data_IF_878369612812
#
_entry.id   IF_878369612812
#
_cell.length_a   1.000
_cell.length_b   1.000
_cell.length_c   1.000
_cell.angle_alpha   90.00
_cell.angle_beta   90.00
_cell.angle_gamma   90.00
#
_symmetry.space_group_name_H-M   'P 1'
#
loop_
_entity.id
_entity.type
_entity.pdbx_description
1 polymer ?
#
# COMPACT_ATOMS: atom_id res chain seq x y z
N UNK A 1 9.60 -24.51 -11.03
CA UNK A 1 10.27 -24.46 -10.06
C UNK A 1 10.26 -25.76 -8.99
N UNK A 2 11.92 -26.13 -9.13
CA UNK A 2 11.61 -27.02 -7.76
C UNK A 2 11.51 -26.69 -6.50
N UNK A 3 11.18 -27.42 -5.62
CA UNK A 3 10.62 -27.01 -4.55
C UNK A 3 11.22 -28.35 -3.85
N UNK A 4 11.92 -28.50 -2.46
CA UNK A 4 11.94 -29.54 -1.76
C UNK A 4 10.99 -29.60 -0.64
N UNK A 5 10.55 -29.88 -0.13
CA UNK A 5 9.80 -30.14 1.13
C UNK A 5 9.85 -30.45 2.35
N UNK A 6 11.48 -31.34 2.43
CA UNK A 6 12.06 -31.52 3.50
C UNK A 6 13.07 -30.51 3.93
N UNK A 7 13.67 -29.57 2.80
CA UNK A 7 14.48 -28.46 2.68
C UNK A 7 14.01 -27.29 3.71
N UNK A 8 12.78 -26.93 3.02
CA UNK A 8 11.43 -26.04 3.37
C UNK A 8 10.87 -26.34 4.82
N UNK A 9 10.60 -27.37 5.02
CA UNK A 9 9.94 -28.12 6.40
C UNK A 9 10.92 -27.99 7.60
N UNK A 10 11.97 -28.05 7.15
CA UNK A 10 13.84 -27.97 8.31
C UNK A 10 14.12 -26.74 8.82
N UNK A 11 14.15 -25.55 7.55
CA UNK A 11 13.96 -24.29 7.87
C UNK A 11 12.86 -23.64 8.12
N UNK A 12 11.56 -24.15 8.11
CA UNK A 12 10.46 -23.41 9.10
C UNK A 12 10.12 -24.16 9.82
N UNK A 13 10.51 -25.44 10.38
CA UNK A 13 10.25 -26.59 11.72
C UNK A 13 8.94 -26.93 11.54
N UNK A 14 8.39 -27.33 10.34
CA UNK A 14 7.06 -27.49 10.09
C UNK A 14 6.81 -28.79 9.56
N UNK A 15 6.21 -29.20 9.45
CA UNK A 15 5.78 -30.63 8.26
C UNK A 15 5.06 -30.15 7.33
N UNK A 16 5.83 -30.38 6.02
CA UNK A 16 5.23 -29.31 4.96
C UNK A 16 4.70 -30.42 3.66
N UNK A 17 3.26 -30.49 3.29
CA UNK A 17 3.56 -31.80 2.22
C UNK A 17 3.12 -30.51 1.03
N UNK A 18 3.99 -30.85 -0.40
CA UNK A 18 3.99 -30.23 -1.54
C UNK A 18 2.57 -31.04 -2.46
N UNK A 19 2.40 -30.06 -3.10
CA UNK A 19 0.68 -30.12 -4.31
C UNK A 19 1.40 -29.61 -5.14
N UNK A 20 1.40 -30.75 -6.18
CA UNK A 20 1.93 -30.55 -7.80
C UNK A 20 0.36 -29.73 -8.44
N UNK A 21 -0.85 -29.93 -8.04
CA UNK A 21 -2.17 -29.30 -8.69
C UNK A 21 -3.46 -29.32 -7.65
N UNK A 22 -3.04 -28.19 -6.69
CA UNK A 22 -3.58 -27.95 -5.60
C UNK A 22 -4.81 -27.03 -5.89
N UNK A 23 -5.11 -26.15 -6.82
CA UNK A 23 -6.05 -25.61 -7.49
C UNK A 23 -6.74 -27.02 -8.87
N UNK A 24 -6.64 -27.59 -8.83
CA UNK A 24 -7.21 -28.65 -9.38
C UNK A 24 -7.56 -30.01 -9.05
N UNK A 25 -6.08 -30.86 -9.05
CA UNK A 25 -6.59 -32.22 -8.59
C UNK A 25 -6.77 -32.93 -7.06
N UNK A 26 -5.73 -31.92 -6.53
CA UNK A 26 -5.68 -31.66 -4.96
C UNK A 26 -6.59 -31.03 -4.40
N UNK A 27 -7.40 -30.27 -4.89
CA UNK A 27 -8.52 -29.51 -4.21
C UNK A 27 -9.14 -29.73 -3.14
N UNK A 28 -9.09 -30.94 -3.09
CA UNK A 28 -9.75 -31.40 -1.73
C UNK A 28 -8.89 -31.62 -0.76
N UNK A 29 -7.30 -31.76 -0.55
CA UNK A 29 -6.48 -31.26 0.64
C UNK A 29 -6.51 -30.06 1.44
N UNK A 30 -6.90 -28.79 0.46
CA UNK A 30 -7.40 -27.29 0.67
C UNK A 30 -8.34 -27.45 1.74
N UNK A 31 -9.47 -27.82 0.98
CA UNK A 31 -10.99 -28.27 1.48
C UNK A 31 -11.35 -28.71 3.08
N UNK A 32 -10.17 -29.82 2.75
CA UNK A 32 -9.84 -30.39 4.25
C UNK A 32 -8.95 -29.25 5.51
N UNK A 33 -8.04 -28.72 4.71
CA UNK A 33 -7.05 -28.02 5.64
C UNK A 33 -7.96 -27.14 6.12
N UNK A 34 -8.92 -26.11 5.83
CA UNK A 34 -9.68 -24.80 6.25
C UNK A 34 -10.50 -25.15 6.84
N UNK A 35 -11.04 -26.63 7.53
CA UNK A 35 -11.45 -26.67 8.20
C UNK A 35 -10.75 -27.39 9.93
N UNK A 36 -9.37 -27.18 10.02
CA UNK A 36 -8.93 -27.71 10.83
C UNK A 36 -9.01 -25.94 12.14
N UNK A 37 -8.89 -25.04 11.83
CA UNK A 37 -8.88 -24.10 12.40
C UNK A 37 -7.97 -23.30 12.82
N UNK A 38 -6.80 -24.28 12.06
CA UNK A 38 -5.56 -23.40 12.26
C UNK A 38 -5.32 -22.98 11.19
N UNK A 39 -4.18 -22.00 11.21
CA UNK A 39 -4.20 -20.68 10.46
C UNK A 39 -3.51 -21.27 9.05
N UNK A 40 -4.11 -21.25 7.36
CA UNK A 40 -3.52 -21.74 6.21
C UNK A 40 -3.05 -20.98 5.47
N UNK A 41 -1.65 -21.07 5.07
CA UNK A 41 -1.23 -20.64 4.40
C UNK A 41 -1.28 -21.12 2.15
N UNK A 42 -1.54 -20.22 1.34
CA UNK A 42 -1.37 -20.95 0.43
C UNK A 42 -0.57 -20.34 -0.48
N UNK A 43 0.67 -21.10 -0.76
CA UNK A 43 1.52 -20.50 -1.52
C UNK A 43 1.32 -20.05 -2.91
N UNK A 44 0.24 -19.85 -3.35
CA UNK A 44 -0.23 -19.14 -4.46
C UNK A 44 -0.95 -17.95 -4.91
N UNK A 45 -0.73 -17.03 -5.61
CA UNK A 45 -1.33 -15.86 -6.03
C UNK A 45 -2.16 -16.32 -7.02
N UNK A 46 -1.83 -17.05 -8.51
CA UNK A 46 -2.80 -16.79 -9.03
C UNK A 46 -3.87 -17.25 -9.30
N UNK A 47 -4.32 -18.55 -8.14
CA UNK A 47 -5.69 -19.02 -8.29
C UNK A 47 -6.24 -18.58 -7.06
N UNK A 48 -5.42 -17.19 -6.46
CA UNK A 48 -6.31 -16.71 -5.01
C UNK A 48 -8.10 -16.57 -4.96
N UNK A 49 -8.28 -16.33 -5.73
CA UNK A 49 -10.19 -15.92 -6.17
C UNK A 49 -10.78 -17.87 -6.37
N UNK A 50 -9.88 -18.76 -7.04
CA UNK A 50 -10.40 -20.07 -6.90
C UNK A 50 -10.63 -20.75 -5.34
N UNK A 51 -9.49 -20.30 -4.69
CA UNK A 51 -9.58 -20.98 -3.40
C UNK A 51 -10.23 -19.92 -2.33
N UNK A 52 -10.57 -18.93 -2.89
CA UNK A 52 -11.11 -17.87 -1.47
C UNK A 52 -12.76 -18.40 -1.84
N UNK A 53 -13.11 -18.50 -3.18
CA UNK A 53 -14.80 -19.21 -3.39
C UNK A 53 -14.56 -20.52 -2.68
N UNK A 54 -13.92 -21.38 -3.04
CA UNK A 54 -13.66 -22.58 -2.42
C UNK A 54 -14.09 -22.91 -0.67
N UNK A 55 -13.46 -21.36 0.15
CA UNK A 55 -13.21 -21.63 1.05
C UNK A 55 -14.68 -21.05 1.29
N UNK A 56 -15.58 -20.20 0.63
CA UNK A 56 -16.78 -19.72 1.08
C UNK A 56 -17.80 -20.81 1.00
N UNK A 57 -17.56 -21.77 -0.34
CA UNK A 57 -18.45 -22.71 -0.61
C UNK A 57 -18.36 -24.06 0.31
N UNK A 58 -17.48 -24.25 1.36
CA UNK A 58 -16.77 -25.39 2.03
C UNK A 58 -17.23 -25.63 3.28
N UNK A 59 -18.25 -26.29 3.45
CA UNK A 59 -19.35 -25.71 4.95
C UNK A 59 -17.91 -26.42 6.12
N UNK A 60 -18.44 -25.96 7.01
CA UNK A 60 -17.19 -26.28 8.35
C UNK A 60 -16.16 -25.12 8.16
N UNK A 61 -15.67 -24.62 7.09
CA UNK A 61 -14.11 -23.78 6.97
C UNK A 61 -14.23 -22.80 7.91
N UNK A 62 -13.44 -23.06 8.77
CA UNK A 62 -12.79 -21.81 9.86
C UNK A 62 -11.64 -21.37 10.53
N UNK A 63 -10.94 -21.56 9.43
CA UNK A 63 -9.46 -21.26 9.35
C UNK A 63 -9.12 -20.15 8.56
N UNK A 64 -8.63 -19.20 9.11
CA UNK A 64 -7.98 -18.00 8.18
C UNK A 64 -7.15 -18.58 6.90
N UNK A 65 -7.01 -18.09 5.73
CA UNK A 65 -6.40 -18.00 4.79
C UNK A 65 -5.52 -17.20 4.42
N UNK A 66 -4.30 -17.24 4.39
CA UNK A 66 -3.48 -16.24 4.15
C UNK A 66 -2.87 -16.83 2.74
N UNK A 67 -2.64 -15.73 1.53
CA UNK A 67 -1.59 -16.16 0.27
C UNK A 67 -0.22 -15.42 0.31
N UNK A 68 0.15 -16.32 -0.17
CA UNK A 68 2.17 -15.55 -0.42
C UNK A 68 2.55 -16.07 -1.58
N UNK A 69 2.82 -14.75 -2.74
CA UNK A 69 3.44 -14.96 -3.42
C UNK A 69 5.17 -15.77 -3.81
N UNK A 70 5.10 -16.75 -3.86
CA UNK A 70 6.75 -17.57 -3.83
C UNK A 70 6.84 -17.50 -5.38
N UNK A 71 6.07 -17.52 -6.30
CA UNK A 71 6.33 -18.28 -7.93
C UNK A 71 7.38 -16.77 -8.48
N UNK A 72 6.37 -15.50 -8.41
CA UNK A 72 6.87 -14.45 -9.13
C UNK A 72 8.16 -14.02 -8.08
N UNK A 73 7.81 -14.09 -6.77
CA UNK A 73 9.17 -13.59 -5.78
C UNK A 73 10.41 -14.19 -5.74
N UNK A 74 10.29 -15.71 -5.85
CA UNK A 74 11.18 -16.48 -5.58
C UNK A 74 11.51 -17.00 -6.77
N UNK A 75 10.94 -17.85 -7.56
CA UNK A 75 10.46 -19.06 -8.26
C UNK A 75 11.01 -19.01 -9.71
N UNK A 76 10.49 -17.55 -10.21
CA UNK A 76 10.66 -17.22 -11.93
C UNK A 76 12.08 -16.64 -11.73
N UNK A 77 13.15 -17.35 -12.23
CA UNK A 77 14.06 -16.71 -12.00
C UNK A 77 15.44 -17.76 -12.28
N UNK A 78 16.47 -17.49 -13.18
CA UNK A 78 17.87 -18.19 -13.29
C UNK A 78 17.87 -19.06 -12.37
N UNK A 79 17.82 -18.43 -11.34
CA UNK A 79 18.50 -18.78 -10.26
C UNK A 79 17.46 -19.61 -9.34
N UNK A 80 16.43 -20.13 -9.81
CA UNK A 80 14.91 -20.81 -9.34
C UNK A 80 15.61 -21.92 -8.41
N UNK A 81 16.11 -23.13 -9.17
CA UNK A 81 17.16 -24.04 -7.94
C UNK A 81 17.81 -23.31 -6.64
N UNK A 82 18.06 -22.58 -6.41
CA UNK A 82 18.61 -21.79 -5.32
C UNK A 82 18.14 -20.79 -4.39
N UNK A 83 16.76 -20.79 -4.69
CA UNK A 83 15.06 -20.03 -4.25
C UNK A 83 14.82 -20.65 -3.01
N UNK A 84 15.32 -21.51 -2.71
CA UNK A 84 14.68 -22.35 -1.15
C UNK A 84 14.92 -21.62 -0.08
N UNK A 85 15.43 -20.80 0.10
CA UNK A 85 16.17 -20.08 1.57
C UNK A 85 15.11 -18.81 1.51
N UNK A 86 15.15 -18.40 0.28
CA UNK A 86 13.87 -17.19 0.09
C UNK A 86 12.85 -17.24 -0.11
N UNK A 87 12.47 -18.46 -0.28
CA UNK A 87 11.02 -19.06 -0.61
C UNK A 87 10.68 -19.28 1.12
N UNK A 88 11.73 -20.33 1.74
CA UNK A 88 11.57 -20.24 3.34
C UNK A 88 10.90 -18.94 3.99
N UNK A 89 11.71 -17.92 3.77
CA UNK A 89 11.44 -16.74 4.41
C UNK A 89 10.50 -15.95 4.09
N UNK A 90 9.97 -16.01 2.76
CA UNK A 90 8.42 -15.42 2.33
C UNK A 90 7.35 -16.30 3.15
N UNK A 91 7.51 -17.54 3.11
CA UNK A 91 6.66 -18.15 3.91
C UNK A 91 6.69 -18.27 5.61
N UNK A 92 7.53 -17.62 6.01
CA UNK A 92 7.84 -17.44 7.81
C UNK A 92 7.36 -16.22 7.80
N UNK A 93 7.26 -15.25 7.14
CA UNK A 93 7.15 -13.77 7.01
C UNK A 93 5.35 -13.76 7.03
N UNK A 94 4.52 -14.65 6.18
CA UNK A 94 3.61 -15.03 5.97
C UNK A 94 2.80 -15.40 7.74
N UNK A 95 3.75 -15.94 8.24
CA UNK A 95 3.17 -16.56 9.88
C UNK A 95 3.14 -15.02 11.01
N UNK A 96 3.79 -13.76 10.37
CA UNK A 96 4.46 -12.94 11.17
C UNK A 96 2.40 -12.48 11.39
N UNK A 97 2.13 -11.15 12.72
CA UNK A 97 1.41 -11.29 13.17
C UNK A 97 0.77 -9.90 11.90
N UNK A 98 -0.08 -9.70 11.56
CA UNK A 98 -0.42 -8.35 10.86
C UNK A 98 -0.36 -7.25 10.96
N UNK A 99 0.32 -6.45 10.62
CA UNK A 99 0.72 -4.84 11.57
C UNK A 99 -0.82 -4.26 11.24
N UNK A 100 -1.05 -3.20 12.39
CA UNK A 100 -2.29 -2.54 13.12
C UNK A 100 -2.60 -1.76 11.56
N UNK A 101 -3.81 -1.67 11.08
CA UNK A 101 -4.36 -1.00 9.99
C UNK A 101 -3.66 0.35 10.38
N UNK A 102 -3.07 0.85 8.91
CA UNK A 102 -2.51 2.55 8.99
C UNK A 102 -3.93 3.33 9.01
N UNK A 103 -3.81 4.25 10.10
CA UNK A 103 -4.96 4.87 10.43
C UNK A 103 -5.34 6.14 9.45
N UNK A 104 -6.14 5.75 9.40
CA UNK A 104 -6.94 6.86 7.55
C UNK A 104 -7.49 8.05 8.95
N UNK A 105 -7.05 9.20 8.08
CA UNK A 105 -7.50 10.37 8.82
C UNK A 105 -8.02 11.26 7.16
N UNK A 106 -9.53 11.51 7.65
CA UNK A 106 -10.15 12.63 6.60
C UNK A 106 -10.34 13.78 6.39
N UNK A 107 -9.75 14.58 5.43
CA UNK A 107 -9.65 15.50 5.29
C UNK A 107 -10.66 16.09 4.87
N UNK A 108 -11.45 17.54 5.17
CA UNK A 108 -12.27 18.13 4.20
C UNK A 108 -11.25 19.36 3.84
N UNK A 109 -11.11 19.76 2.84
CA UNK A 109 -10.90 20.48 1.56
C UNK A 109 -12.14 21.69 1.50
N UNK A 110 -11.76 23.36 2.20
CA UNK A 110 -12.85 24.17 1.63
C UNK A 110 -12.19 23.99 -0.10
N UNK A 111 -10.94 24.02 -0.27
CA UNK A 111 -10.58 24.56 -1.77
C UNK A 111 -9.34 25.63 -1.53
N UNK A 112 -9.18 25.94 -0.12
CA UNK A 112 -8.34 27.41 0.03
C UNK A 112 -7.10 26.84 0.02
N UNK A 113 -6.12 27.60 -1.02
CA UNK A 113 -4.40 27.16 -1.23
C UNK A 113 -3.54 28.51 -1.30
N UNK A 114 -3.10 28.72 -0.50
CA UNK A 114 -2.00 29.59 0.23
C UNK A 114 -0.44 28.92 -0.80
N UNK A 115 -0.24 30.44 -1.82
CA UNK A 115 0.98 30.26 -2.73
C UNK A 115 2.15 31.16 -2.25
N UNK A 116 3.01 30.36 -1.74
CA UNK A 116 4.07 31.47 -0.95
C UNK A 116 5.13 31.44 -1.88
N UNK A 117 6.13 32.44 -2.09
CA UNK A 117 7.00 32.54 -3.22
C UNK A 117 7.51 33.44 -3.69
N UNK A 118 7.99 34.00 -4.73
CA UNK A 118 8.81 34.80 -5.54
C UNK A 118 7.27 34.93 -6.29
N UNK A 119 7.22 36.89 -5.98
CA UNK A 119 5.93 36.96 -6.85
C UNK A 119 5.57 36.73 -8.24
N UNK A 120 6.50 36.45 -9.25
CA UNK A 120 6.25 36.00 -10.41
C UNK A 120 6.08 34.62 -10.65
N UNK A 121 6.29 34.15 -10.12
CA UNK A 121 6.28 32.06 -9.59
C UNK A 121 5.21 32.21 -9.42
N UNK A 122 4.64 32.55 -8.36
CA UNK A 122 3.63 32.45 -7.46
C UNK A 122 2.46 32.66 -8.51
N UNK A 123 2.12 34.21 -8.80
CA UNK A 123 1.36 34.36 -10.02
C UNK A 123 1.09 33.51 -11.67
N UNK A 124 2.30 33.05 -11.79
CA UNK A 124 2.04 31.96 -13.06
C UNK A 124 1.43 30.70 -12.05
N UNK A 125 1.51 30.00 -11.33
CA UNK A 125 0.85 28.78 -10.21
C UNK A 125 -0.60 28.96 -10.17
N UNK A 126 -1.09 30.59 -9.25
CA UNK A 126 -1.79 30.91 -9.37
C UNK A 126 -3.21 31.30 -10.65
N UNK A 127 -2.18 31.46 -11.21
CA UNK A 127 -3.40 31.53 -13.03
C UNK A 127 -3.74 29.86 -13.36
N UNK A 128 -2.57 28.60 -13.00
CA UNK A 128 -3.38 27.86 -13.22
C UNK A 128 -4.88 27.24 -12.81
N UNK A 129 -4.30 27.64 -11.11
CA UNK A 129 -5.58 26.98 -10.31
C UNK A 129 -6.32 27.97 -9.66
N UNK A 130 -6.95 29.19 -9.79
CA UNK A 130 -7.97 30.16 -9.63
C UNK A 130 -8.94 30.13 -10.13
N UNK A 131 -9.16 28.93 -10.84
CA UNK A 131 -10.38 29.32 -11.82
C UNK A 131 -11.30 27.66 -10.81
N UNK A 132 -10.52 26.86 -10.13
CA UNK A 132 -10.85 25.60 -9.20
C UNK A 132 -10.96 26.02 -7.61
N UNK A 133 -9.95 26.82 -7.18
CA UNK A 133 -9.37 27.44 -5.87
C UNK A 133 -9.78 28.50 -5.89
N UNK A 134 -9.63 28.52 -4.41
CA UNK A 134 -9.65 30.05 -3.60
C UNK A 134 -8.53 30.55 -3.17
N UNK A 135 -7.69 30.77 -4.51
CA UNK A 135 -6.44 31.30 -3.64
C UNK A 135 -6.05 32.46 -3.48
N UNK A 136 -4.78 32.31 -2.25
CA UNK A 136 -4.03 33.76 -1.76
C UNK A 136 -2.63 33.48 -2.29
N UNK A 137 -2.11 34.44 -2.60
CA UNK A 137 -0.68 34.21 -2.54
C UNK A 137 -0.21 35.49 -1.75
N UNK A 138 0.89 34.67 -1.17
CA UNK A 138 2.12 35.50 0.01
C UNK A 138 3.48 35.79 -0.92
N UNK A 139 3.43 36.96 -1.32
CA UNK A 139 5.18 37.22 -2.01
C UNK A 139 6.33 37.58 -0.92
N UNK A 140 7.46 36.85 -0.85
CA UNK A 140 8.56 36.72 -0.45
C UNK A 140 9.03 37.90 -1.19
N UNK A 141 9.73 38.74 -0.56
CA UNK A 141 10.85 39.92 -0.62
C UNK A 141 10.58 41.44 -0.60
N UNK A 142 11.37 41.98 -0.73
CA UNK A 142 11.71 43.28 -0.59
C UNK A 142 10.75 43.65 -1.92
N UNK A 143 9.26 44.43 -1.57
CA UNK A 143 8.93 45.94 -2.16
C UNK A 143 8.00 44.75 -3.22
N UNK A 144 7.70 43.38 -3.02
CA UNK A 144 6.37 42.74 -3.75
C UNK A 144 5.28 42.89 -3.36
N UNK A 145 4.90 43.33 -2.57
CA UNK A 145 3.42 43.72 -1.78
C UNK A 145 2.53 44.43 -3.09
N UNK A 146 1.71 44.24 -3.91
CA UNK A 146 0.63 44.33 -4.80
C UNK A 146 0.74 45.65 -4.96
N UNK A 147 1.28 45.80 -6.70
CA UNK A 147 0.40 46.42 -7.60
C UNK A 147 -0.75 46.69 -7.93
N UNK A 148 -0.78 47.72 -8.33
CA UNK A 148 -2.63 47.89 -8.24
C UNK A 148 -3.10 47.17 -9.63
N UNK A 149 -2.92 45.98 -9.94
CA UNK A 149 -2.76 45.38 -11.13
C UNK A 149 -4.71 44.42 -10.59
N UNK A 150 -5.46 44.52 -11.62
CA UNK A 150 -7.08 43.40 -11.11
C UNK A 150 -6.40 42.40 -11.20
N UNK A 151 -6.55 41.82 -10.29
CA UNK A 151 -5.98 40.09 -10.11
C UNK A 151 -7.43 39.43 -9.56
N UNK A 152 -7.83 38.04 -9.55
CA UNK A 152 -8.32 37.29 -9.05
C UNK A 152 -8.26 36.96 -7.60
N UNK A 153 -7.57 37.23 -7.31
CA UNK A 153 -6.86 36.61 -5.94
C UNK A 153 -6.14 37.54 -5.23
N UNK A 154 -6.08 37.53 -3.26
CA UNK A 154 -5.68 38.37 -2.81
C UNK A 154 -3.91 38.31 -3.22
N UNK A 155 -2.98 39.48 -3.20
CA UNK A 155 -1.91 39.26 -3.02
C UNK A 155 -1.26 40.05 -2.17
N UNK A 156 -0.74 39.08 -0.86
CA UNK A 156 -0.06 39.95 0.55
C UNK A 156 1.94 39.92 0.02
N UNK A 157 2.19 40.82 0.56
CA UNK A 157 3.74 40.92 0.89
C UNK A 157 3.83 41.03 2.43
N UNK A 158 5.31 40.36 2.88
CA UNK A 158 5.81 40.66 3.79
C UNK A 158 6.98 39.40 4.45
N UNK A 159 7.24 39.14 5.81
CA UNK A 159 8.03 38.34 5.97
C UNK A 159 7.09 37.11 7.17
N UNK A 160 7.55 36.07 6.74
CA UNK A 160 6.72 35.15 7.32
C UNK A 160 7.48 35.08 8.47
N UNK A 161 6.98 34.67 9.88
CA UNK A 161 7.76 34.69 10.70
C UNK A 161 7.35 33.67 11.54
N UNK A 162 6.51 32.77 11.50
CA UNK A 162 5.62 31.44 11.94
C UNK A 162 4.83 31.20 10.84
N UNK A 163 5.06 29.28 10.25
CA UNK A 163 3.79 28.66 9.82
C UNK A 163 3.86 27.30 10.87
N UNK A 164 2.27 27.54 11.52
CA UNK A 164 2.49 26.36 12.26
C UNK A 164 0.98 25.80 11.87
N UNK A 165 0.64 24.40 12.46
CA UNK A 165 -0.11 24.03 12.17
C UNK A 165 -0.60 22.22 11.46
N UNK A 166 -1.32 22.09 10.80
CA UNK A 166 -1.27 20.64 9.78
C UNK A 166 -2.10 20.79 8.80
N UNK A 167 -2.35 20.08 7.55
CA UNK A 167 -2.89 19.99 6.77
C UNK A 167 -4.26 19.84 6.55
N UNK A 168 -4.42 21.45 6.10
CA UNK A 168 -6.40 21.75 5.86
C UNK A 168 -6.64 22.80 7.41
N UNK A 169 -5.48 22.87 8.25
CA UNK A 169 -5.57 23.86 9.41
C UNK A 169 -4.18 24.95 9.58
N UNK A 170 -3.54 24.71 8.25
CA UNK A 170 -2.43 25.88 8.43
C UNK A 170 -2.94 27.19 9.37
N UNK A 171 -1.67 28.02 9.95
CA UNK A 171 -1.90 29.04 10.49
C UNK A 171 -0.66 29.84 10.02
N UNK A 172 -0.40 31.35 9.24
CA UNK A 172 0.68 31.87 8.94
C UNK A 172 0.57 33.49 9.82
#
# INVERSE_FOLDING_TARGET
>A
MPLNAQALGTALREDLTLHSTLCRREAGAFTQAIRSGEDVVVACTQEERLFADLGRQTEGAISPIRFVNIRETGGWSRDAGKAGPKIAALLAAAHLPEPPPVPVVTYKSAGRLLIIGPLDAAEQVAGLVSDVLDVTVFAQGPGQAGGAQARRYPVLGGRIEALTGWLGAFEL
#
